data_IF_545923171164
#
_entry.id   IF_545923171164
#
_cell.length_a   1.000
_cell.length_b   1.000
_cell.length_c   1.000
_cell.angle_alpha   90.00
_cell.angle_beta   90.00
_cell.angle_gamma   90.00
#
_symmetry.space_group_name_H-M   'P 1'
#
loop_
_entity.id
_entity.type
_entity.pdbx_description
1 polymer ?
#
# COMPACT_ATOMS: atom_id res chain seq x y z
N UNK A 1 -23.58 -10.80 13.94
CA UNK A 1 -21.75 -12.05 14.15
C UNK A 1 -21.13 -11.09 13.93
N UNK A 2 -20.08 -11.09 15.08
CA UNK A 2 -19.05 -10.11 15.29
C UNK A 2 -17.94 -10.31 14.52
N UNK A 3 -18.04 -9.29 13.83
CA UNK A 3 -16.18 -9.58 12.56
C UNK A 3 -15.45 -7.98 13.56
N UNK A 4 -14.41 -9.09 14.31
CA UNK A 4 -13.44 -8.29 14.97
C UNK A 4 -12.35 -8.96 14.64
N UNK A 5 -11.15 -9.02 13.97
CA UNK A 5 -10.18 -7.90 14.34
C UNK A 5 -9.09 -7.69 13.48
N UNK A 6 -8.76 -6.67 13.82
CA UNK A 6 -7.88 -5.90 13.09
C UNK A 6 -6.24 -5.54 13.97
N UNK A 7 -6.42 -6.39 15.17
CA UNK A 7 -5.21 -6.98 15.80
C UNK A 7 -5.75 -6.72 17.74
N UNK A 8 -6.66 -8.15 18.23
CA UNK A 8 -7.24 -7.71 18.84
C UNK A 8 -5.45 -7.41 20.62
N UNK A 9 -5.46 -6.24 21.02
CA UNK A 9 -4.63 -6.24 21.78
C UNK A 9 -4.08 -7.33 22.78
N UNK A 10 -5.29 -8.30 23.11
CA UNK A 10 -4.90 -9.21 24.20
C UNK A 10 -4.21 -10.38 23.78
N UNK A 11 -3.97 -10.86 22.65
CA UNK A 11 -3.17 -11.70 22.12
C UNK A 11 -1.55 -11.86 21.93
N UNK A 12 -1.07 -10.13 21.81
CA UNK A 12 0.13 -10.24 22.03
C UNK A 12 1.15 -10.27 23.14
N UNK A 13 -0.50 -10.42 24.35
CA UNK A 13 0.08 -10.24 25.68
C UNK A 13 -0.17 -11.57 26.95
N UNK A 14 -0.72 -12.63 26.48
CA UNK A 14 -1.57 -13.44 26.91
C UNK A 14 -1.88 -15.17 26.87
N UNK A 15 -0.39 -15.56 26.86
CA UNK A 15 -0.47 -17.42 26.91
C UNK A 15 0.70 -18.03 26.90
N UNK A 16 2.00 -17.65 26.84
CA UNK A 16 3.07 -18.15 27.47
C UNK A 16 3.37 -18.31 28.81
N UNK A 17 3.21 -18.96 29.35
CA UNK A 17 4.14 -19.17 30.59
C UNK A 17 5.61 -20.47 29.94
N UNK A 18 6.54 -19.48 29.53
CA UNK A 18 7.89 -20.20 28.89
C UNK A 18 7.61 -20.71 27.39
N UNK A 19 7.42 -19.38 26.92
CA UNK A 19 9.39 -19.46 25.59
C UNK A 19 8.76 -18.33 25.06
N UNK A 20 10.11 -17.41 24.16
CA UNK A 20 10.73 -16.29 23.97
C UNK A 20 9.45 -16.40 23.06
N UNK A 21 9.63 -14.23 23.86
CA UNK A 21 8.52 -13.25 23.28
C UNK A 21 9.11 -12.86 21.45
N UNK A 22 8.57 -13.63 20.52
CA UNK A 22 8.64 -13.29 19.40
C UNK A 22 8.36 -11.59 18.77
N UNK A 23 9.32 -11.06 18.82
CA UNK A 23 9.91 -9.52 17.84
C UNK A 23 8.70 -8.91 17.62
N UNK A 24 8.41 -7.74 18.15
CA UNK A 24 7.38 -6.76 17.48
C UNK A 24 7.55 -7.11 15.63
N UNK A 25 6.26 -7.02 15.18
CA UNK A 25 6.20 -6.70 13.60
C UNK A 25 7.35 -6.17 12.60
N UNK A 26 8.47 -6.77 12.19
CA UNK A 26 9.27 -5.83 11.60
C UNK A 26 9.10 -5.15 10.33
N UNK A 27 8.72 -4.20 10.12
CA UNK A 27 8.19 -3.40 9.29
C UNK A 27 9.79 -3.82 8.15
N UNK A 28 8.94 -4.64 7.13
CA UNK A 28 10.12 -5.02 5.70
C UNK A 28 10.08 -3.46 5.04
N UNK A 29 11.19 -3.42 4.43
CA UNK A 29 11.31 -2.56 3.55
C UNK A 29 11.83 -3.19 2.12
N UNK A 30 11.76 -2.41 1.39
CA UNK A 30 12.40 -3.29 -0.46
C UNK A 30 12.28 -1.90 -1.33
N UNK A 31 13.54 -1.28 -1.70
CA UNK A 31 13.56 -0.08 -2.73
C UNK A 31 13.83 -0.53 -3.95
N UNK A 32 13.58 -1.01 -5.26
CA UNK A 32 13.76 -1.35 -6.44
C UNK A 32 15.08 -0.42 -6.89
N UNK A 33 15.98 -1.18 -7.24
CA UNK A 33 17.09 -0.46 -8.07
C UNK A 33 16.80 0.16 -9.42
N UNK A 34 15.64 0.18 -10.02
CA UNK A 34 15.38 1.17 -10.82
C UNK A 34 14.13 1.35 -10.65
N UNK A 35 13.09 2.13 -10.63
CA UNK A 35 12.22 2.56 -10.42
C UNK A 35 10.89 2.73 -11.29
N UNK A 36 9.94 1.84 -11.07
CA UNK A 36 9.16 1.48 -12.10
C UNK A 36 8.29 2.56 -12.12
N UNK A 37 8.04 2.65 -13.83
CA UNK A 37 6.87 3.67 -14.47
C UNK A 37 5.85 3.38 -14.18
N UNK A 38 4.56 4.25 -14.20
CA UNK A 38 3.31 4.18 -14.15
C UNK A 38 2.94 4.73 -15.49
N UNK A 39 2.55 4.11 -16.18
CA UNK A 39 2.08 3.71 -17.51
C UNK A 39 0.82 4.97 -17.88
N UNK A 40 0.19 4.46 -17.40
CA UNK A 40 -1.51 5.17 -17.01
C UNK A 40 -1.71 5.82 -16.47
N UNK A 41 -2.64 7.37 -16.25
CA UNK A 41 -2.97 8.33 -15.75
C UNK A 41 -3.58 7.64 -14.05
N UNK A 42 -3.07 7.98 -13.43
CA UNK A 42 -3.21 7.44 -11.89
C UNK A 42 -4.95 8.15 -11.75
N UNK A 43 -5.86 7.92 -11.17
CA UNK A 43 -7.06 8.16 -11.20
C UNK A 43 -7.41 8.64 -9.47
N UNK A 44 -8.37 9.43 -9.94
CA UNK A 44 -8.69 10.24 -7.84
C UNK A 44 -9.67 8.73 -7.47
N UNK A 45 -9.64 9.27 -6.29
CA UNK A 45 -10.09 8.12 -5.19
C UNK A 45 -11.75 8.69 -5.71
N UNK A 46 -12.47 7.40 -6.03
CA UNK A 46 -12.67 6.09 -5.28
C UNK A 46 -12.48 5.43 -6.53
N UNK A 47 -11.60 5.96 -7.17
CA UNK A 47 -11.44 4.50 -8.51
C UNK A 47 -9.65 4.31 -8.41
N UNK A 48 -9.09 3.40 -9.19
CA UNK A 48 -7.52 2.85 -8.92
C UNK A 48 -7.48 2.26 -9.71
N UNK A 49 -5.90 2.69 -10.34
CA UNK A 49 -5.41 1.85 -11.02
C UNK A 49 -4.49 0.43 -10.59
N UNK A 50 -4.47 -0.61 -11.48
CA UNK A 50 -3.95 -1.61 -10.94
C UNK A 50 -2.47 -1.67 -12.06
N UNK A 51 -1.85 -1.79 -11.27
CA UNK A 51 -0.03 -2.47 -12.02
C UNK A 51 0.32 -3.53 -11.05
N UNK A 52 0.96 -4.17 -12.47
CA UNK A 52 1.79 -5.11 -12.08
C UNK A 52 3.56 -5.13 -11.53
N UNK A 53 3.89 -5.08 -10.17
CA UNK A 53 5.19 -4.89 -9.67
C UNK A 53 5.87 -5.98 -9.25
N UNK A 54 7.04 -6.44 -9.62
CA UNK A 54 8.91 -7.01 -9.51
C UNK A 54 8.68 -7.00 -7.71
N UNK A 55 9.18 -8.16 -7.65
CA UNK A 55 9.78 -8.63 -6.19
C UNK A 55 8.82 -8.25 -4.61
N UNK A 56 7.42 -8.78 -5.04
CA UNK A 56 6.42 -8.05 -4.36
C UNK A 56 6.99 -8.93 -2.52
N UNK A 57 5.87 -8.42 -1.62
CA UNK A 57 6.17 -8.47 -0.17
C UNK A 57 6.08 -10.51 0.11
N UNK A 58 5.63 -11.32 -0.81
CA UNK A 58 5.51 -12.09 -0.19
C UNK A 58 6.63 -13.81 -0.65
N UNK A 59 7.11 -12.91 -1.87
CA UNK A 59 8.76 -13.68 -2.46
C UNK A 59 8.40 -14.50 -3.50
N UNK A 60 7.41 -14.40 -4.16
CA UNK A 60 6.51 -14.59 -5.55
C UNK A 60 7.86 -13.45 -6.40
N UNK A 61 7.97 -13.69 -7.69
CA UNK A 61 8.73 -13.08 -8.89
C UNK A 61 7.86 -11.81 -9.05
N UNK A 62 6.74 -11.67 -9.08
CA UNK A 62 5.37 -11.05 -9.31
C UNK A 62 4.40 -10.61 -8.81
N UNK A 63 3.50 -9.69 -8.78
CA UNK A 63 2.23 -9.49 -7.80
C UNK A 63 1.52 -8.07 -8.17
N UNK A 64 0.63 -7.79 -8.18
CA UNK A 64 -0.81 -7.11 -8.41
C UNK A 64 -0.46 -5.81 -7.33
N UNK A 65 -0.48 -4.89 -7.85
CA UNK A 65 -0.59 -3.35 -6.77
C UNK A 65 -1.72 -2.12 -6.88
N UNK A 66 -2.38 -1.55 -6.55
CA UNK A 66 -2.79 -0.60 -6.63
C UNK A 66 -2.96 0.81 -6.55
N UNK A 67 -2.82 1.78 -7.14
CA UNK A 67 -2.66 3.27 -6.97
C UNK A 67 -4.00 4.18 -7.27
N UNK A 68 -3.76 5.34 -6.78
CA UNK A 68 -5.08 6.43 -6.33
C UNK A 68 -4.68 7.85 -5.85
N UNK A 69 -5.43 8.47 -6.05
CA UNK A 69 -4.86 9.66 -5.62
C UNK A 69 -6.43 10.29 -4.55
N UNK A 70 -5.53 10.53 -3.30
CA UNK A 70 -6.70 10.61 -2.32
C UNK A 70 -6.48 12.40 -1.74
N UNK A 71 -7.17 13.35 -2.33
CA UNK A 71 -7.15 15.00 -1.57
C UNK A 71 -5.57 15.37 -2.38
N UNK A 72 -5.84 15.13 -3.99
CA UNK A 72 -4.29 15.62 -4.78
C UNK A 72 -2.92 14.59 -4.75
N UNK A 73 -2.83 13.35 -3.09
CA UNK A 73 -1.86 12.90 -2.76
C UNK A 73 -1.79 11.63 -3.52
N UNK A 74 -0.79 11.26 -4.15
CA UNK A 74 -0.61 9.47 -4.95
C UNK A 74 -0.05 8.80 -3.71
N UNK A 75 -1.33 7.75 -3.41
CA UNK A 75 -1.30 6.55 -2.54
C UNK A 75 -1.13 5.33 -3.11
N UNK A 76 -1.10 3.98 -2.69
CA UNK A 76 -0.91 2.63 -3.41
C UNK A 76 -0.23 1.77 -2.32
N UNK A 77 -0.73 0.94 -3.21
CA UNK A 77 -0.95 -0.87 -2.09
C UNK A 77 -0.66 -1.87 -3.04
N UNK A 78 -0.01 -3.15 -2.15
CA UNK A 78 -0.08 -4.17 -2.60
C UNK A 78 -1.99 -4.61 -3.03
N UNK A 79 -1.96 -5.39 -3.98
CA UNK A 79 -3.27 -6.00 -4.12
C UNK A 79 -3.13 -7.22 -3.01
N UNK A 80 -3.04 -7.19 -1.97
CA UNK A 80 -2.98 -8.77 -0.91
C UNK A 80 -3.47 -8.17 0.51
N UNK A 81 -4.23 -8.77 0.70
CA UNK A 81 -5.26 -8.85 1.76
C UNK A 81 -4.28 -9.48 3.16
N UNK A 82 -4.01 -8.36 4.23
CA UNK A 82 -3.80 -9.02 5.70
C UNK A 82 -4.56 -9.92 6.07
N UNK A 83 -5.15 -10.50 5.65
CA UNK A 83 -5.78 -11.91 6.20
C UNK A 83 -5.44 -13.17 5.90
N UNK A 84 -5.48 -12.93 4.25
CA UNK A 84 -4.82 -14.57 3.85
C UNK A 84 -4.00 -14.45 2.81
N UNK A 85 -3.75 -13.01 2.55
CA UNK A 85 -2.72 -12.49 1.23
C UNK A 85 -3.14 -12.65 -0.13
N UNK A 86 -4.67 -13.03 -0.06
CA UNK A 86 -5.36 -12.70 -1.36
C UNK A 86 -5.35 -11.75 -2.60
N UNK A 87 -5.64 -11.86 -3.59
CA UNK A 87 -5.99 -10.65 -3.74
C UNK A 87 -7.15 -10.02 -3.94
N UNK A 88 -7.69 -8.54 -3.34
CA UNK A 88 -9.10 -8.08 -2.85
C UNK A 88 -9.73 -7.80 -3.73
N UNK A 89 -9.88 -7.43 -5.38
CA UNK A 89 -10.24 -7.07 -5.87
C UNK A 89 -11.38 -7.55 -6.87
N UNK A 90 -10.78 -9.07 -7.23
CA UNK A 90 -11.75 -9.94 -8.10
C UNK A 90 -11.39 -10.00 -9.39
N UNK A 91 -10.32 -9.36 -9.74
CA UNK A 91 -9.33 -8.78 -11.02
C UNK A 91 -10.58 -7.68 -11.99
N UNK A 92 -11.43 -7.02 -10.92
CA UNK A 92 -11.61 -5.96 -12.02
C UNK A 92 -11.23 -4.31 -11.19
N UNK A 93 -10.24 -4.76 -10.34
CA UNK A 93 -9.54 -2.92 -10.40
C UNK A 93 -10.76 -2.22 -9.30
N UNK A 94 -11.51 -3.15 -8.75
CA UNK A 94 -12.49 -2.27 -7.60
C UNK A 94 -11.74 -2.58 -6.13
N UNK A 95 -11.27 -1.46 -5.45
CA UNK A 95 -10.88 -1.66 -3.88
C UNK A 95 -11.79 -0.85 -2.88
N UNK A 96 -12.59 -0.17 -3.71
CA UNK A 96 -13.25 0.77 -2.57
C UNK A 96 -14.63 0.53 -2.14
N UNK A 97 -15.19 0.33 -0.87
CA UNK A 97 -16.58 0.06 -0.44
C UNK A 97 -17.67 1.56 -0.80
N UNK A 98 -19.04 1.86 -0.05
CA UNK A 98 -19.66 3.09 -0.55
C UNK A 98 -18.92 3.94 0.55
N UNK A 99 -18.52 3.64 1.47
CA UNK A 99 -17.92 4.87 2.54
C UNK A 99 -16.35 5.31 1.89
N UNK A 100 -15.77 4.62 1.20
CA UNK A 100 -14.74 4.91 0.81
C UNK A 100 -13.63 4.80 1.13
N UNK A 101 -13.60 3.52 2.42
CA UNK A 101 -12.63 2.70 2.53
C UNK A 101 -11.82 1.06 1.52
N UNK A 102 -10.84 1.18 1.75
CA UNK A 102 -10.53 0.06 0.99
C UNK A 102 -11.08 -1.25 1.82
N UNK A 103 -11.60 -2.07 0.38
CA UNK A 103 -11.92 -3.25 0.99
C UNK A 103 -11.31 -4.57 0.13
N UNK A 104 -11.17 -5.54 1.12
CA UNK A 104 -11.19 -7.27 0.59
C UNK A 104 -12.36 -7.67 -0.16
N UNK A 105 -13.16 -7.46 -0.98
CA UNK A 105 -14.21 -8.08 -1.57
C UNK A 105 -14.52 -9.37 -1.28
N UNK A 106 -12.94 -10.51 -1.44
CA UNK A 106 -13.19 -11.70 -0.86
C UNK A 106 -14.00 -12.15 0.59
N UNK A 107 -13.58 -11.17 1.32
CA UNK A 107 -14.09 -11.54 2.43
C UNK A 107 -14.59 -10.30 3.51
N UNK A 108 -14.08 -9.16 3.23
CA UNK A 108 -14.86 -8.13 3.83
C UNK A 108 -13.79 -7.33 4.86
N UNK A 109 -12.73 -7.57 5.28
CA UNK A 109 -11.90 -6.71 5.44
C UNK A 109 -11.47 -5.33 4.68
N UNK A 110 -11.77 -4.08 5.87
CA UNK A 110 -11.55 -3.03 5.48
C UNK A 110 -10.20 -2.07 6.04
N UNK A 111 -9.77 -1.35 5.32
CA UNK A 111 -8.42 -0.72 5.56
C UNK A 111 -8.31 1.03 4.98
N UNK A 112 -7.79 1.37 5.84
CA UNK A 112 -7.35 3.02 5.66
C UNK A 112 -7.45 3.50 3.78
N UNK A 113 -7.78 4.94 3.72
CA UNK A 113 -7.50 4.84 2.01
C UNK A 113 -6.28 5.52 2.05
N UNK A 114 -5.84 6.29 3.33
CA UNK A 114 -4.55 7.00 3.24
C UNK A 114 -3.60 6.59 3.56
N UNK A 115 -3.51 5.39 4.88
CA UNK A 115 -2.58 4.74 5.13
C UNK A 115 -2.18 3.20 5.14
N UNK A 116 -3.67 2.23 4.46
CA UNK A 116 -3.67 1.01 4.72
C UNK A 116 -3.90 0.35 5.69
N UNK A 117 -3.75 1.06 6.70
CA UNK A 117 -3.89 0.73 8.08
C UNK A 117 -5.13 -0.42 8.52
N UNK A 118 -5.43 -1.53 9.30
CA UNK A 118 -6.44 -2.53 9.43
C UNK A 118 -7.68 -1.60 9.62
N UNK A 119 -8.96 -1.06 9.56
CA UNK A 119 -10.09 -0.44 10.34
C UNK A 119 -10.75 -1.08 11.26
N UNK A 120 -11.34 -2.89 10.40
CA UNK A 120 -11.99 -3.83 10.72
C UNK A 120 -12.46 -5.12 9.75
N UNK A 121 -12.66 -5.77 10.25
CA UNK A 121 -12.47 -7.45 9.64
C UNK A 121 -11.87 -8.30 10.11
N UNK A 122 -11.47 -9.17 9.55
CA UNK A 122 -10.43 -10.35 9.88
C UNK A 122 -9.19 -10.41 9.54
N UNK A 123 -8.72 -9.21 9.23
CA UNK A 123 -7.21 -9.06 8.90
C UNK A 123 -6.06 -8.80 10.07
N UNK A 124 -5.14 -9.42 10.48
CA UNK A 124 -4.41 -9.80 11.07
C UNK A 124 -3.34 -8.33 11.34
N UNK A 125 -3.07 -7.95 10.14
CA UNK A 125 -1.82 -6.27 9.74
C UNK A 125 -2.64 -5.82 8.54
N UNK A 126 -2.02 -4.17 8.53
CA UNK A 126 -2.62 -3.38 7.36
C UNK A 126 -1.78 -4.01 6.32
N UNK A 127 -2.27 -3.09 5.28
CA UNK A 127 -1.87 -3.37 3.97
C UNK A 127 -0.18 -3.06 3.53
N UNK A 128 0.43 -3.80 3.07
CA UNK A 128 2.05 -3.37 2.11
C UNK A 128 1.88 -1.80 1.20
N UNK A 129 2.49 -0.76 1.27
CA UNK A 129 2.38 0.64 1.13
C UNK A 129 3.44 0.73 0.09
N UNK A 130 2.74 1.07 -0.42
CA UNK A 130 4.17 1.91 -1.87
C UNK A 130 4.69 2.89 -1.97
N UNK A 131 5.51 3.11 -1.94
CA UNK A 131 6.89 4.46 -2.06
C UNK A 131 6.76 4.96 -3.40
N UNK A 132 6.24 5.99 -4.01
CA UNK A 132 5.49 6.18 -4.63
C UNK A 132 6.10 7.80 -4.65
N UNK A 133 6.69 8.23 -5.86
CA UNK A 133 6.48 9.82 -6.19
C UNK A 133 6.40 10.27 -7.84
N UNK A 134 6.35 11.48 -7.64
CA UNK A 134 5.95 12.26 -8.82
C UNK A 134 6.85 12.76 -9.75
N UNK A 135 7.98 12.34 -9.31
CA UNK A 135 9.50 12.69 -9.84
C UNK A 135 9.97 11.50 -10.09
N UNK A 136 10.98 10.74 -10.81
CA UNK A 136 11.79 10.01 -10.79
C UNK A 136 13.08 10.04 -10.03
N UNK A 137 13.03 9.02 -8.55
CA UNK A 137 14.16 8.96 -8.10
C UNK A 137 15.34 9.53 -8.48
N UNK A 138 15.76 10.31 -8.15
CA UNK A 138 17.62 11.29 -8.07
C UNK A 138 18.03 10.36 -7.43
N UNK A 139 19.06 9.62 -7.92
CA UNK A 139 20.41 8.75 -7.15
C UNK A 139 20.94 10.07 -6.40
N UNK A 140 20.60 10.44 -5.22
CA UNK A 140 22.08 11.19 -4.34
C UNK A 140 23.45 10.88 -4.48
N UNK A 141 23.77 11.33 -5.48
CA UNK A 141 25.36 11.89 -5.35
C UNK A 141 25.31 13.15 -6.46
N UNK A 142 25.61 14.73 -5.98
CA UNK A 142 26.06 15.74 -6.10
C UNK A 142 25.28 16.35 -7.63
N UNK A 143 25.20 17.95 -7.09
CA UNK A 143 25.01 19.28 -7.91
C UNK A 143 23.88 20.09 -8.23
N UNK A 144 23.96 21.09 -7.79
CA UNK A 144 23.32 22.37 -8.45
C UNK A 144 22.72 22.83 -9.68
N UNK A 145 21.71 23.17 -10.08
CA UNK A 145 21.58 23.81 -11.25
C UNK A 145 20.17 24.77 -10.77
N UNK A 146 19.80 26.11 -10.86
CA UNK A 146 18.64 26.75 -10.88
C UNK A 146 18.05 27.02 -11.72
N UNK A 147 16.37 26.87 -12.15
CA UNK A 147 15.47 27.49 -13.07
C UNK A 147 14.08 27.76 -12.76
N UNK A 148 13.55 28.78 -13.64
CA UNK A 148 12.70 29.40 -13.14
C UNK A 148 11.45 29.48 -14.36
N UNK A 149 10.60 29.12 -14.22
CA UNK A 149 9.50 29.07 -14.90
C UNK A 149 9.31 28.35 -16.53
N UNK A 150 7.85 27.73 -16.02
CA UNK A 150 7.03 26.81 -17.03
C UNK A 150 5.81 26.96 -16.55
N UNK A 151 4.51 27.08 -18.00
CA UNK A 151 3.40 27.48 -17.35
C UNK A 151 2.70 26.04 -17.92
N UNK A 152 1.99 25.85 -16.93
CA UNK A 152 0.83 24.56 -16.82
C UNK A 152 -0.01 24.50 -17.56
N UNK A 153 0.02 23.74 -18.57
CA UNK A 153 -1.25 23.28 -19.92
C UNK A 153 -0.90 21.78 -19.89
N UNK A 154 -1.49 21.28 -18.44
CA UNK A 154 -1.88 19.63 -18.30
C UNK A 154 -0.75 18.89 -18.88
N UNK A 155 -0.15 18.92 -17.76
CA UNK A 155 1.00 17.61 -17.88
C UNK A 155 0.98 16.67 -16.67
N UNK A 156 0.24 15.58 -17.27
CA UNK A 156 -0.15 14.69 -16.77
C UNK A 156 1.72 14.29 -16.01
N UNK A 157 1.54 14.03 -14.18
CA UNK A 157 2.72 14.30 -13.40
C UNK A 157 3.24 12.94 -13.58
N UNK A 158 4.33 12.48 -14.22
CA UNK A 158 4.92 11.54 -14.23
C UNK A 158 5.22 10.50 -13.11
N UNK A 159 4.44 9.76 -12.98
CA UNK A 159 4.50 8.72 -11.88
C UNK A 159 5.52 7.45 -11.70
N UNK A 160 6.16 7.17 -10.54
CA UNK A 160 7.17 6.56 -10.03
C UNK A 160 6.90 5.49 -8.92
N UNK A 161 7.05 4.13 -8.84
CA UNK A 161 7.11 3.07 -8.13
C UNK A 161 8.76 3.23 -7.87
N UNK A 162 9.06 3.71 -6.90
CA UNK A 162 10.64 3.19 -6.10
C UNK A 162 10.57 2.20 -4.86
N UNK A 163 9.42 1.72 -4.62
CA UNK A 163 9.48 0.23 -3.50
C UNK A 163 8.17 0.16 -3.09
N UNK A 164 8.73 -0.54 -1.84
CA UNK A 164 7.23 -0.94 -0.88
C UNK A 164 7.64 -1.24 0.60
N UNK A 165 7.24 -0.54 1.40
CA UNK A 165 7.07 -1.03 3.22
C UNK A 165 5.54 -1.61 3.43
N UNK A 166 6.03 -2.62 4.78
CA UNK A 166 4.88 -2.93 5.56
C UNK A 166 5.15 -3.93 5.97
N UNK A 167 4.61 -4.76 6.48
CA UNK A 167 2.80 -4.58 6.61
C UNK A 167 2.75 -2.95 7.63
N UNK A 168 1.50 -2.10 7.55
CA UNK A 168 1.53 -1.16 7.88
C UNK A 168 0.71 -1.55 9.11
N UNK A 169 1.53 -1.57 9.95
CA UNK A 169 0.94 -1.43 11.64
C UNK A 169 -0.80 -1.13 11.85
N UNK A 170 -1.37 -1.35 13.16
CA UNK A 170 -3.10 -1.23 13.40
C UNK A 170 -2.86 0.32 13.77
N UNK A 171 -3.49 0.84 13.95
CA UNK A 171 -3.70 1.91 14.78
C UNK A 171 -3.80 1.46 16.18
N UNK A 172 -2.44 2.30 17.63
CA UNK A 172 -2.49 1.66 18.30
C UNK A 172 -3.88 2.85 19.32
#
# INVERSE_FOLDING_TARGET
MAFSFCSDDRRYGRHLHGLQAVSKSIVRKHIYQEAVPVQEPVPDHPLALTVNLPEPPNGDHEDQAFLYRIKGKLTGFFNRCGHVRLPMDLDDGKFFDLDGMIICRVHGARFDEEHGQCLMGPAYTGLYRLIISDHPSQNTDSDLGTGIGARNNGTQDTVWILGWEGPVPPSS
#
